data_IF_367409832500
#
_entry.id   IF_367409832500
#
_cell.length_a   1.000
_cell.length_b   1.000
_cell.length_c   1.000
_cell.angle_alpha   90.00
_cell.angle_beta   90.00
_cell.angle_gamma   90.00
#
_symmetry.space_group_name_H-M   'P 1'
#
loop_
_entity.id
_entity.type
_entity.pdbx_description
1 polymer ?
#
# COMPACT_ATOMS: atom_id res chain seq x y z
N UNK A 1 9.58 4.06 0.66
CA UNK A 1 8.29 4.46 1.77
C UNK A 1 8.97 3.64 3.11
N UNK A 2 8.66 4.37 3.66
CA UNK A 2 9.41 4.25 5.36
C UNK A 2 8.02 3.60 6.16
N UNK A 3 8.08 2.38 6.47
CA UNK A 3 7.01 1.71 6.94
C UNK A 3 7.23 2.77 8.81
N UNK A 4 5.81 2.92 9.00
CA UNK A 4 5.80 3.18 10.47
C UNK A 4 6.04 1.97 11.73
N UNK A 5 5.61 0.68 10.95
CA UNK A 5 5.73 -0.30 12.13
C UNK A 5 6.04 -1.95 11.17
N UNK A 6 6.74 -2.63 11.27
CA UNK A 6 7.38 -3.73 10.56
C UNK A 6 7.61 -4.97 11.23
N UNK A 7 7.11 -6.00 11.27
CA UNK A 7 7.94 -7.09 11.99
C UNK A 7 7.80 -8.20 11.13
N UNK A 8 8.04 -9.46 11.36
CA UNK A 8 8.36 -10.99 10.53
C UNK A 8 6.79 -11.15 9.98
N UNK A 9 5.91 -10.85 10.11
CA UNK A 9 4.45 -11.20 10.03
C UNK A 9 3.78 -10.04 9.40
N UNK A 10 3.69 -8.44 9.94
CA UNK A 10 3.06 -7.53 9.01
C UNK A 10 3.69 -6.28 8.51
N UNK A 11 3.28 -5.81 7.95
CA UNK A 11 3.82 -4.22 7.47
C UNK A 11 3.32 -2.58 7.50
N UNK A 12 2.88 -1.75 8.64
CA UNK A 12 2.43 -1.11 8.27
C UNK A 12 2.31 0.62 8.17
N UNK A 13 1.58 0.85 7.01
CA UNK A 13 2.51 1.77 6.53
C UNK A 13 1.34 3.02 6.67
N UNK A 14 2.06 4.48 6.50
CA UNK A 14 1.11 5.73 6.04
C UNK A 14 0.95 5.90 5.08
N UNK A 15 -0.69 5.53 4.01
CA UNK A 15 -1.15 6.03 2.78
C UNK A 15 -0.95 7.54 2.95
N UNK A 16 -0.89 8.45 1.79
CA UNK A 16 -0.88 9.50 1.28
C UNK A 16 -2.56 9.64 0.90
N UNK A 17 -3.08 10.70 0.85
CA UNK A 17 -4.82 10.95 0.18
C UNK A 17 -4.02 10.83 -1.37
N UNK A 18 -5.20 10.79 -1.92
CA UNK A 18 -5.01 10.53 -3.69
C UNK A 18 -4.42 9.33 -4.02
N UNK A 19 -3.04 8.70 -3.21
CA UNK A 19 -2.73 7.84 -4.23
C UNK A 19 -3.83 5.66 -3.72
N UNK A 20 -3.59 5.41 -4.98
CA UNK A 20 -4.40 3.99 -4.98
C UNK A 20 -3.68 3.09 -3.90
N UNK A 21 -4.72 1.99 -3.02
CA UNK A 21 -4.44 0.84 -2.57
C UNK A 21 -3.71 0.45 -3.43
N UNK A 22 -4.45 -0.13 -3.94
CA UNK A 22 -3.91 -1.49 -5.08
C UNK A 22 -4.07 -0.58 -6.51
N UNK A 23 -3.19 -1.55 -7.68
CA UNK A 23 -3.42 -1.19 -9.02
C UNK A 23 -5.19 -0.95 -9.26
N UNK A 24 -5.29 0.19 -9.89
CA UNK A 24 -6.82 0.48 -10.56
C UNK A 24 -7.08 -0.30 -12.11
N UNK A 25 -8.19 0.45 -12.86
CA UNK A 25 -7.98 -0.52 -13.61
C UNK A 25 -7.64 0.62 -14.82
N UNK A 26 -7.10 0.44 -16.02
CA UNK A 26 -6.20 0.82 -16.54
C UNK A 26 -4.74 1.40 -16.98
N UNK A 27 -3.90 1.58 -18.03
CA UNK A 27 -2.32 1.68 -17.87
C UNK A 27 -2.14 2.95 -16.69
N UNK A 28 -2.76 3.94 -16.85
CA UNK A 28 -2.51 5.26 -16.36
C UNK A 28 -2.86 5.16 -14.54
N UNK A 29 -3.80 3.87 -13.65
CA UNK A 29 -3.68 3.26 -13.09
C UNK A 29 -3.11 2.79 -12.29
N UNK A 30 -1.90 2.34 -12.37
CA UNK A 30 -0.52 1.14 -12.06
C UNK A 30 -0.09 1.84 -10.94
N UNK A 31 0.08 3.19 -10.60
CA UNK A 31 0.99 3.43 -9.43
C UNK A 31 -0.19 3.55 -8.32
N UNK A 32 0.38 2.69 -7.25
CA UNK A 32 -0.57 2.48 -5.90
C UNK A 32 0.58 2.24 -5.14
N UNK A 33 -0.31 2.34 -3.73
CA UNK A 33 0.47 1.65 -2.74
C UNK A 33 1.14 0.20 -2.93
N UNK A 34 0.71 -0.88 -3.18
CA UNK A 34 1.21 -2.25 -2.98
C UNK A 34 2.23 -2.49 -3.63
N UNK A 35 2.26 -1.59 -5.40
CA UNK A 35 3.08 -1.82 -6.44
C UNK A 35 4.71 -1.05 -5.36
N UNK A 36 4.51 0.18 -4.91
CA UNK A 36 5.18 0.48 -4.60
C UNK A 36 6.49 0.31 -3.40
N UNK A 37 5.12 -0.61 -2.40
CA UNK A 37 5.81 -1.73 -1.67
C UNK A 37 6.16 -2.98 -1.79
N UNK A 38 5.88 -3.50 -2.73
CA UNK A 38 6.47 -4.65 -3.18
C UNK A 38 7.78 -4.66 -4.03
N UNK A 39 7.73 -3.62 -4.96
CA UNK A 39 9.25 -2.90 -4.61
C UNK A 39 10.20 -3.25 -3.72
N UNK A 40 9.85 -3.09 -2.60
CA UNK A 40 10.84 -3.02 -1.53
C UNK A 40 10.42 -4.48 -0.88
N UNK A 41 9.47 -4.96 -0.28
CA UNK A 41 8.94 -5.75 0.51
C UNK A 41 8.28 -6.99 -0.41
N UNK A 42 8.66 -7.68 -1.34
CA UNK A 42 8.06 -8.87 -2.47
C UNK A 42 7.09 -9.61 -1.95
N UNK A 43 7.21 -10.04 -0.71
CA UNK A 43 6.77 -10.86 -0.20
C UNK A 43 4.73 -9.98 0.70
N UNK A 44 5.02 -8.92 0.69
CA UNK A 44 3.86 -7.92 1.03
C UNK A 44 2.31 -8.17 0.36
N UNK A 45 1.56 -8.75 1.09
CA UNK A 45 0.22 -8.85 0.60
C UNK A 45 -0.83 -8.27 1.40
N UNK A 46 -1.92 -7.26 -0.11
CA UNK A 46 -2.82 -6.18 0.83
C UNK A 46 -4.06 -7.21 0.98
N UNK A 47 -4.06 -6.68 2.69
CA UNK A 47 -5.08 -7.48 3.24
C UNK A 47 -6.47 -6.59 4.09
N UNK A 48 -6.49 -5.29 3.30
CA UNK A 48 -7.89 -4.20 3.01
C UNK A 48 -7.07 -2.79 2.74
N UNK A 49 -8.07 -2.24 2.26
CA UNK A 49 -7.88 -0.80 1.30
C UNK A 49 -8.41 0.17 1.85
N UNK A 50 -7.90 1.34 1.71
CA UNK A 50 -8.62 2.43 1.88
C UNK A 50 -9.13 3.09 0.07
N UNK A 51 -9.86 3.65 0.53
CA UNK A 51 -10.28 4.64 -0.74
C UNK A 51 -9.10 5.57 -1.14
N UNK A 52 -9.34 6.13 -2.30
CA UNK A 52 -8.28 6.95 -2.98
C UNK A 52 -7.37 8.02 -2.51
N UNK A 53 -8.69 9.13 -1.83
CA UNK A 53 -8.10 10.19 -1.39
C UNK A 53 -8.43 9.93 0.48
N UNK A 54 -8.45 8.56 1.04
CA UNK A 54 -8.56 8.47 2.15
C UNK A 54 -6.95 8.43 2.67
N UNK A 55 -6.46 9.11 3.66
CA UNK A 55 -5.35 9.15 4.16
C UNK A 55 -5.22 8.10 5.05
N UNK A 56 -4.34 7.13 5.85
CA UNK A 56 -3.82 6.83 7.29
C UNK A 56 -3.52 5.50 6.74
N UNK A 57 -3.59 5.05 7.90
CA UNK A 57 -3.00 3.26 8.12
C UNK A 57 -3.08 2.17 7.33
N UNK A 58 -2.76 1.58 6.61
CA UNK A 58 -2.78 0.41 5.93
C UNK A 58 -1.67 -0.81 6.61
N UNK A 59 -2.35 -1.45 6.59
CA UNK A 59 -1.29 -2.90 7.38
C UNK A 59 -1.73 -4.00 5.96
N UNK A 60 -0.44 -4.43 5.58
CA UNK A 60 0.02 -5.66 4.51
C UNK A 60 0.83 -6.87 5.63
N UNK A 61 0.48 -8.00 5.05
CA UNK A 61 0.66 -8.94 5.54
C UNK A 61 2.01 -9.36 4.92
#
# INVERSE_FOLDING_TARGET
MTPVYFDEHMLVLNKPSGLLSVPGRGPDKQDCLSKRVQAIYPDALVVHRLDQDTSGLLIMA
#
